data_IF_951492737716
#
_entry.id   IF_951492737716
#
_cell.length_a   1.000
_cell.length_b   1.000
_cell.length_c   1.000
_cell.angle_alpha   90.00
_cell.angle_beta   90.00
_cell.angle_gamma   90.00
#
_symmetry.space_group_name_H-M   'P 1'
#
loop_
_entity.id
_entity.type
_entity.pdbx_description
1 polymer ?
#
# COMPACT_ATOMS: atom_id res chain seq x y z
N UNK A 1 -1.80 9.70 10.67
CA UNK A 1 -1.58 8.52 11.04
C UNK A 1 -0.02 7.93 10.19
N UNK A 2 0.95 7.32 10.87
CA UNK A 2 2.22 6.87 9.86
C UNK A 2 2.69 6.22 9.21
N UNK A 3 2.77 6.62 7.83
CA UNK A 3 2.46 5.67 6.71
C UNK A 3 3.44 4.38 6.86
N UNK A 4 4.65 4.04 7.78
CA UNK A 4 5.36 2.76 8.62
C UNK A 4 4.19 2.35 8.81
N UNK A 5 3.02 2.99 9.78
CA UNK A 5 2.08 1.99 10.64
C UNK A 5 0.71 1.46 9.77
N UNK A 6 0.37 2.16 8.57
CA UNK A 6 0.28 1.35 7.58
C UNK A 6 0.58 0.49 6.47
N UNK A 7 2.10 0.54 6.37
CA UNK A 7 2.61 -0.46 5.33
C UNK A 7 2.60 -1.87 6.39
N UNK A 8 2.50 -1.29 7.71
CA UNK A 8 3.07 -2.89 8.50
C UNK A 8 1.40 -3.48 8.84
N UNK A 9 0.40 -2.50 8.85
CA UNK A 9 -1.08 -3.19 8.79
C UNK A 9 -1.69 -4.30 7.32
N UNK A 10 -1.15 -3.24 6.48
CA UNK A 10 -1.29 -3.87 5.05
C UNK A 10 -0.49 -5.31 5.66
N UNK A 11 0.54 -5.38 5.50
CA UNK A 11 1.22 -6.65 5.55
C UNK A 11 0.83 -7.78 6.05
N UNK A 12 0.32 -7.36 7.25
CA UNK A 12 0.21 -8.47 8.08
C UNK A 12 -1.88 -8.76 7.71
N UNK A 13 -2.19 -8.06 7.03
CA UNK A 13 -3.33 -8.70 6.28
C UNK A 13 -3.23 -8.86 5.04
N UNK A 14 -2.13 -9.07 4.06
CA UNK A 14 -1.36 -9.46 3.33
C UNK A 14 -1.17 -11.28 3.93
N UNK A 15 -0.29 -11.37 4.43
CA UNK A 15 -0.08 -12.51 5.38
C UNK A 15 -1.13 -13.62 6.17
N UNK A 16 -2.34 -12.77 6.89
CA UNK A 16 -3.46 -13.57 7.05
C UNK A 16 -3.82 -14.39 6.02
N UNK A 17 -4.44 -12.93 4.71
CA UNK A 17 -5.06 -13.30 3.68
C UNK A 17 -4.24 -14.97 3.27
N UNK A 18 -3.35 -14.32 2.49
CA UNK A 18 -2.25 -15.61 2.13
C UNK A 18 -2.25 -16.66 2.61
N UNK A 19 -1.87 -16.93 4.29
CA UNK A 19 -2.14 -18.27 4.98
C UNK A 19 -3.43 -19.06 4.95
N UNK A 20 -4.75 -18.24 4.86
CA UNK A 20 -6.02 -18.62 4.37
C UNK A 20 -6.42 -19.43 2.99
N UNK A 21 -5.62 -18.49 1.97
CA UNK A 21 -5.85 -18.92 0.71
C UNK A 21 -5.13 -20.01 0.25
N UNK A 22 -4.20 -20.34 1.21
CA UNK A 22 -3.30 -21.12 0.88
C UNK A 22 -3.88 -22.74 1.61
N UNK A 23 -5.56 -22.30 2.41
CA UNK A 23 -5.71 -23.11 3.42
C UNK A 23 -7.12 -24.01 2.49
N UNK A 24 -7.22 -23.28 0.93
CA UNK A 24 -8.07 -24.13 0.12
C UNK A 24 -9.12 -23.11 -0.60
N UNK A 25 -8.95 -21.81 -0.17
CA UNK A 25 -9.72 -21.05 -0.97
C UNK A 25 -8.97 -20.11 -2.33
N UNK A 26 -9.26 -21.25 -3.22
CA UNK A 26 -8.85 -20.32 -4.71
C UNK A 26 -9.31 -19.38 -5.15
N UNK A 27 -10.62 -18.86 -4.60
CA UNK A 27 -10.99 -17.46 -5.49
C UNK A 27 -10.28 -16.39 -4.65
N UNK A 28 -10.51 -16.84 -3.35
CA UNK A 28 -9.40 -15.51 -2.50
C UNK A 28 -7.86 -15.12 -2.95
N UNK A 29 -7.37 -16.42 -3.01
CA UNK A 29 -6.26 -16.89 -3.76
C UNK A 29 -5.96 -15.76 -5.58
N UNK A 30 -6.73 -16.15 -6.12
CA UNK A 30 -6.80 -15.35 -7.30
C UNK A 30 -7.10 -13.85 -7.24
N UNK A 31 -8.02 -13.07 -6.92
CA UNK A 31 -8.12 -11.95 -5.73
C UNK A 31 -7.44 -11.38 -5.37
N UNK A 32 -6.29 -12.22 -4.29
CA UNK A 32 -5.20 -11.63 -3.91
C UNK A 32 -4.12 -11.57 -4.55
N UNK A 33 -3.63 -12.46 -5.46
CA UNK A 33 -2.50 -12.04 -6.76
C UNK A 33 -3.02 -10.82 -7.56
N UNK A 34 -3.97 -10.47 -8.08
CA UNK A 34 -4.38 -9.11 -8.49
C UNK A 34 -3.84 -7.93 -7.87
N UNK A 35 -4.08 -7.92 -6.28
CA UNK A 35 -3.73 -6.81 -5.60
C UNK A 35 -2.08 -7.05 -4.85
N UNK A 36 -1.38 -8.09 -5.34
CA UNK A 36 -0.06 -7.61 -5.13
C UNK A 36 0.76 -7.32 -5.95
N UNK A 37 0.78 -6.69 -7.40
CA UNK A 37 1.57 -5.14 -8.14
C UNK A 37 0.82 -4.37 -7.34
N UNK A 38 -0.55 -3.90 -6.99
CA UNK A 38 -0.93 -2.27 -6.04
C UNK A 38 0.20 -2.48 -4.67
N UNK A 39 -0.01 -3.95 -3.80
CA UNK A 39 0.66 -3.73 -2.48
C UNK A 39 2.62 -3.52 -3.03
N UNK A 40 3.08 -4.05 -3.65
CA UNK A 40 4.56 -3.80 -4.21
C UNK A 40 4.99 -2.33 -4.59
N UNK A 41 3.70 -1.64 -5.46
CA UNK A 41 3.89 -0.28 -5.56
C UNK A 41 4.08 0.62 -4.19
N UNK A 42 2.70 0.19 -3.89
CA UNK A 42 2.73 1.57 -2.89
C UNK A 42 3.74 0.76 -1.95
N UNK A 43 4.48 -0.20 -1.29
CA UNK A 43 5.34 -0.70 -0.47
C UNK A 43 6.18 0.26 -0.90
N UNK A 44 7.20 0.31 -2.21
CA UNK A 44 8.02 0.55 -2.74
C UNK A 44 7.94 2.25 -2.78
N UNK A 45 7.20 2.78 -3.04
CA UNK A 45 6.49 4.12 -2.34
C UNK A 45 6.90 4.71 -1.63
N UNK A 46 5.96 3.99 -0.37
CA UNK A 46 6.21 4.21 1.27
C UNK A 46 7.74 4.49 1.52
N UNK A 47 8.21 3.10 0.84
CA UNK A 47 10.29 3.07 1.44
C UNK A 47 10.90 4.21 1.08
N UNK A 48 10.68 4.22 -0.20
CA UNK A 48 11.28 6.08 -1.52
C UNK A 48 11.24 7.12 -0.39
N UNK A 49 10.36 7.33 -0.24
CA UNK A 49 9.87 8.81 0.57
C UNK A 49 10.25 8.55 1.76
N UNK A 50 9.99 7.15 2.67
CA UNK A 50 10.97 7.47 4.00
C UNK A 50 12.05 7.71 3.81
N UNK A 51 13.03 7.35 3.12
CA UNK A 51 14.08 7.34 2.86
C UNK A 51 14.83 8.54 2.58
N UNK A 52 13.57 9.73 1.65
CA UNK A 52 14.08 11.04 1.19
C UNK A 52 13.48 11.68 2.44
N UNK A 53 13.04 11.48 3.50
CA UNK A 53 12.16 12.55 4.36
C UNK A 53 13.60 13.82 5.18
N UNK A 54 12.94 15.23 5.16
CA UNK A 54 13.54 16.39 5.76
C UNK A 54 13.56 17.46 4.67
N UNK A 55 13.16 16.85 3.42
CA UNK A 55 13.03 18.36 2.55
C UNK A 55 11.94 18.17 1.50
N UNK A 56 11.09 19.06 1.53
CA UNK A 56 9.96 19.14 1.07
C UNK A 56 9.94 19.07 -0.63
N UNK A 57 11.27 19.77 -0.92
CA UNK A 57 11.80 19.64 -2.39
C UNK A 57 12.35 18.45 -3.06
N UNK A 58 13.09 17.84 -2.08
CA UNK A 58 13.55 16.42 -2.43
C UNK A 58 11.94 15.51 -2.53
N UNK A 59 10.93 15.51 -1.33
CA UNK A 59 10.19 14.91 -1.35
C UNK A 59 9.04 14.97 -2.79
N UNK A 60 8.89 15.72 -2.99
CA UNK A 60 8.06 16.15 -4.24
C UNK A 60 8.57 15.84 -5.68
N UNK A 61 9.87 15.86 -5.31
CA UNK A 61 10.57 15.50 -6.95
C UNK A 61 10.24 13.90 -6.78
N UNK A 62 10.34 13.17 -5.84
CA UNK A 62 10.37 11.63 -5.67
C UNK A 62 8.89 11.23 -5.99
N UNK A 63 8.07 12.43 -5.54
CA UNK A 63 6.94 11.86 -5.49
C UNK A 63 6.37 11.87 -7.39
N UNK A 64 6.80 12.95 -7.82
CA UNK A 64 6.75 12.89 -9.07
C UNK A 64 7.51 11.85 -9.90
N UNK A 65 8.91 11.18 -9.67
CA UNK A 65 9.56 10.21 -10.05
C UNK A 65 8.59 8.76 -9.90
N UNK A 66 7.73 8.74 -8.66
CA UNK A 66 7.47 7.50 -8.77
C UNK A 66 6.00 7.75 -9.11
N UNK A 67 4.84 8.71 -10.04
CA UNK A 67 3.88 9.15 -10.73
C UNK A 67 2.62 9.55 -9.98
N UNK A 68 3.22 10.41 -8.24
CA UNK A 68 2.31 10.85 -7.68
C UNK A 68 2.25 12.37 -7.42
N UNK A 69 1.31 12.28 -8.45
CA UNK A 69 0.82 14.12 -8.35
C UNK A 69 0.52 14.68 -6.86
N UNK A 70 1.10 15.61 -6.48
CA UNK A 70 1.38 16.19 -5.31
C UNK A 70 1.92 17.42 -5.54
N UNK A 71 1.47 18.52 -4.99
CA UNK A 71 1.59 20.23 -4.96
C UNK A 71 2.47 20.46 -3.49
N UNK A 72 2.38 19.56 -2.83
CA UNK A 72 2.83 19.37 -1.70
C UNK A 72 2.89 18.16 -0.83
N UNK A 73 4.31 17.87 0.18
CA UNK A 73 4.13 16.97 0.96
C UNK A 73 3.25 16.60 2.04
N UNK A 74 1.90 16.99 2.36
CA UNK A 74 0.79 16.85 2.85
C UNK A 74 0.24 15.82 2.04
N UNK A 75 0.22 16.58 0.50
CA UNK A 75 -0.35 15.75 -0.41
C UNK A 75 0.29 14.47 -1.03
N UNK A 76 1.25 14.53 -0.58
CA UNK A 76 2.04 12.69 -1.23
C UNK A 76 1.57 12.04 0.38
N UNK A 77 1.81 12.68 1.73
CA UNK A 77 1.42 11.78 2.38
C UNK A 77 -0.15 11.57 2.43
N UNK A 78 -0.89 12.10 1.87
CA UNK A 78 -2.49 11.91 1.55
C UNK A 78 -3.03 10.89 0.45
N UNK A 79 -2.07 11.16 -0.72
CA UNK A 79 -2.26 10.06 -1.75
C UNK A 79 -1.65 8.95 -1.49
N UNK A 80 -0.55 8.77 -0.78
CA UNK A 80 -0.26 7.46 0.31
C UNK A 80 -0.96 6.95 1.26
N UNK A 81 -1.67 7.80 2.06
CA UNK A 81 -2.78 7.14 2.99
C UNK A 81 -4.18 6.59 2.04
N UNK A 82 -4.51 7.68 1.02
CA UNK A 82 -5.48 6.93 0.48
C UNK A 82 -5.23 5.91 -0.21
N UNK A 83 -3.94 5.55 -1.02
CA UNK A 83 -3.44 4.42 -2.26
C UNK A 83 -4.07 3.23 -0.87
N UNK A 84 -2.82 3.57 0.62
CA UNK A 84 -3.04 2.72 1.34
C UNK A 84 -4.66 2.10 1.66
N UNK A 85 -5.49 2.83 1.80
CA UNK A 85 -6.70 2.50 2.60
C UNK A 85 -7.36 1.73 1.43
N UNK A 86 -7.23 2.16 0.33
CA UNK A 86 -8.19 1.49 -1.13
C UNK A 86 -7.97 0.13 -1.11
N UNK A 87 -6.47 -0.28 -0.67
CA UNK A 87 -5.60 -1.54 -0.93
C UNK A 87 -6.73 -2.63 0.68
N UNK A 88 -6.43 -1.66 2.04
CA UNK A 88 -6.75 -2.28 2.90
C UNK A 88 -8.59 -2.61 3.04
N UNK A 89 -9.33 -1.94 2.27
CA UNK A 89 -10.69 -2.05 1.77
C UNK A 89 -10.72 -3.37 0.36
N UNK A 90 -9.42 -3.52 -0.40
CA UNK A 90 -9.65 -4.49 -1.47
C UNK A 90 -9.49 -5.61 -0.71
N UNK A 91 -8.57 -5.91 0.36
CA UNK A 91 -8.83 -7.05 1.07
C UNK A 91 -9.11 -7.64 2.17
N UNK A 92 -10.05 -6.22 2.56
CA UNK A 92 -11.08 -6.75 3.69
C UNK A 92 -12.50 -7.15 2.77
N UNK A 93 -12.14 -6.71 1.69
CA UNK A 93 -13.17 -7.62 0.49
C UNK A 93 -12.47 -9.07 0.64
N UNK A 94 -11.62 -8.89 0.18
CA UNK A 94 -11.39 -10.85 0.27
C UNK A 94 -11.70 -11.40 1.27
N UNK A 95 -11.08 -10.68 2.45
CA UNK A 95 -11.18 -11.25 3.80
C UNK A 95 -12.65 -12.42 4.08
N UNK A 96 -13.77 -11.37 3.52
CA UNK A 96 -15.12 -11.67 3.49
C UNK A 96 -15.24 -13.01 2.48
N UNK A 97 -14.81 -13.57 2.40
CA UNK A 97 -14.58 -14.99 0.95
C UNK A 97 -14.24 -16.06 1.82
N UNK A 98 -13.58 -15.95 3.15
CA UNK A 98 -13.41 -17.04 4.50
C UNK A 98 -14.45 -17.23 5.25
#
# INVERSE_FOLDING_TARGET
MNTETLLNELSQLKDELTLKANLGAAEARDELKKLEPAYDDLKTKLKKMGDIAGDSASELKAAAELGIDADSKEDVDTALTLAAGELKDAYGKIKKLF
#
